data_IF_979973916588
#
_entry.id   IF_979973916588
#
_cell.length_a   1.000
_cell.length_b   1.000
_cell.length_c   1.000
_cell.angle_alpha   90.00
_cell.angle_beta   90.00
_cell.angle_gamma   90.00
#
_symmetry.space_group_name_H-M   'P 1'
#
loop_
_entity.id
_entity.type
_entity.pdbx_description
1 polymer ?
#
# COMPACT_ATOMS: atom_id res chain seq x y z
N UNK A 1 -10.26 33.98 -16.92
CA UNK A 1 -8.47 33.69 -16.28
C UNK A 1 -8.31 33.77 -14.96
N UNK A 2 -8.36 32.50 -14.26
CA UNK A 2 -8.46 32.23 -12.97
C UNK A 2 -6.78 32.27 -12.59
N UNK A 3 -6.16 33.01 -12.06
CA UNK A 3 -4.75 32.55 -11.29
C UNK A 3 -4.69 32.19 -10.13
N UNK A 4 -4.70 30.33 -10.05
CA UNK A 4 -4.71 29.56 -8.71
C UNK A 4 -3.03 30.07 -7.87
N UNK A 5 -2.87 31.64 -7.32
CA UNK A 5 -1.90 30.93 -6.29
C UNK A 5 -1.98 30.32 -5.57
N UNK A 6 -1.42 29.30 -5.72
CA UNK A 6 -0.70 28.04 -5.07
C UNK A 6 0.06 28.78 -4.27
N UNK A 7 0.40 28.44 -2.76
CA UNK A 7 1.18 28.92 -1.51
C UNK A 7 2.21 28.26 -1.80
N UNK A 8 3.51 29.45 -1.78
CA UNK A 8 4.91 29.06 -1.55
C UNK A 8 5.20 27.67 -0.92
N UNK A 9 4.28 27.26 0.43
CA UNK A 9 4.42 26.11 1.14
C UNK A 9 3.95 24.94 0.66
N UNK A 10 2.77 24.41 -0.34
CA UNK A 10 2.29 23.89 -1.28
C UNK A 10 3.45 23.96 -2.85
N UNK A 11 4.19 24.36 -3.01
CA UNK A 11 5.15 23.89 -4.10
C UNK A 11 6.96 23.67 -3.30
N UNK A 12 7.08 24.15 -2.43
CA UNK A 12 8.28 23.83 -1.43
C UNK A 12 7.80 21.97 -1.33
N UNK A 13 6.26 21.63 -0.82
CA UNK A 13 6.44 20.42 -0.46
C UNK A 13 5.60 19.18 -1.74
N UNK A 14 5.43 19.85 -2.70
CA UNK A 14 5.71 19.28 -4.18
C UNK A 14 6.93 19.08 -4.55
N UNK A 15 7.70 20.33 -4.52
CA UNK A 15 8.98 20.41 -5.05
C UNK A 15 10.21 18.67 -4.14
N UNK A 16 9.67 18.86 -2.77
CA UNK A 16 10.44 18.14 -1.91
C UNK A 16 10.17 16.50 -2.52
N UNK A 17 8.65 16.31 -2.18
CA UNK A 17 7.73 15.19 -2.92
C UNK A 17 8.44 14.54 -3.67
N UNK A 18 8.74 15.58 -5.40
CA UNK A 18 8.87 15.17 -6.32
C UNK A 18 10.54 14.64 -6.20
N UNK A 19 11.75 15.58 -5.56
CA UNK A 19 13.12 15.21 -5.24
C UNK A 19 13.09 13.87 -4.48
N UNK A 20 12.08 13.69 -3.58
CA UNK A 20 12.51 12.09 -2.68
C UNK A 20 12.28 10.87 -3.45
N UNK A 21 11.15 11.19 -4.53
CA UNK A 21 10.92 10.10 -5.73
C UNK A 21 12.31 10.33 -6.28
N UNK A 22 13.08 10.81 -6.98
CA UNK A 22 13.94 10.59 -8.03
C UNK A 22 15.34 10.02 -7.10
N UNK A 23 15.08 9.80 -5.78
CA UNK A 23 16.74 9.30 -5.30
C UNK A 23 16.92 7.91 -5.09
N UNK A 24 15.58 7.48 -5.24
CA UNK A 24 15.39 5.71 -5.81
C UNK A 24 14.77 5.58 -6.76
N UNK A 25 14.70 4.28 -8.13
CA UNK A 25 14.51 4.83 -8.90
C UNK A 25 12.80 4.16 -9.35
N UNK A 26 11.78 4.68 -8.14
CA UNK A 26 10.45 4.75 -8.03
C UNK A 26 9.27 5.41 -7.94
N UNK A 27 8.42 5.47 -8.14
CA UNK A 27 7.09 6.63 -8.20
C UNK A 27 6.15 6.20 -6.97
N UNK A 28 6.01 7.07 -6.12
CA UNK A 28 5.27 7.01 -4.82
C UNK A 28 4.08 7.43 -5.70
N UNK A 29 2.92 6.68 -5.10
CA UNK A 29 1.37 6.83 -5.55
C UNK A 29 0.60 6.43 -4.41
N UNK A 30 0.37 7.56 -3.70
CA UNK A 30 -0.44 7.66 -2.28
C UNK A 30 -0.08 8.69 -1.61
N UNK A 31 -0.33 8.84 -0.27
CA UNK A 31 -0.81 7.28 0.65
C UNK A 31 -2.35 7.74 0.76
N UNK A 32 -3.27 6.96 0.54
CA UNK A 32 -4.51 6.60 0.86
C UNK A 32 -4.49 6.47 2.29
N UNK A 33 -5.54 6.83 3.24
CA UNK A 33 -5.49 6.89 4.70
C UNK A 33 -5.69 8.20 5.49
N UNK A 34 -5.48 8.04 6.75
CA UNK A 34 -5.50 8.69 8.04
C UNK A 34 -3.97 9.25 7.89
N UNK A 35 -3.98 10.27 8.73
CA UNK A 35 -2.89 10.85 9.26
C UNK A 35 -2.10 10.54 10.67
N UNK A 36 -2.99 9.19 10.73
CA UNK A 36 -2.15 8.81 11.76
C UNK A 36 -1.08 7.83 11.74
N UNK A 37 -0.87 6.81 12.95
CA UNK A 37 0.10 5.92 13.31
C UNK A 37 1.31 6.84 13.37
N UNK A 38 2.02 5.82 14.16
CA UNK A 38 3.40 6.43 15.04
C UNK A 38 4.51 5.70 14.36
N UNK A 39 3.75 4.55 13.56
CA UNK A 39 5.25 3.83 12.65
C UNK A 39 5.34 4.10 11.15
N UNK A 40 5.94 4.83 10.90
CA UNK A 40 6.21 5.09 9.69
C UNK A 40 6.78 3.40 8.54
N UNK A 41 6.25 3.08 7.58
CA UNK A 41 7.10 2.31 7.22
C UNK A 41 7.53 1.58 5.42
N UNK A 42 8.07 1.06 4.93
CA UNK A 42 8.55 1.10 4.18
C UNK A 42 9.30 -0.25 3.53
N UNK A 43 8.52 -1.08 2.51
CA UNK A 43 8.42 -2.26 2.27
C UNK A 43 9.46 -2.45 0.78
N UNK A 44 10.36 -2.81 0.06
CA UNK A 44 10.62 -3.04 -0.85
C UNK A 44 11.43 -4.33 -1.11
N UNK A 45 11.02 -4.86 -1.66
CA UNK A 45 11.43 -6.73 -1.75
C UNK A 45 12.51 -6.77 -2.56
N UNK A 46 13.65 -7.45 -2.25
CA UNK A 46 15.08 -7.67 -2.86
C UNK A 46 14.61 -8.74 -3.81
N UNK A 47 13.67 -8.72 -4.28
CA UNK A 47 12.96 -10.09 -5.78
C UNK A 47 11.39 -10.04 -5.57
N UNK A 48 10.99 -11.13 -5.81
CA UNK A 48 9.66 -11.03 -6.23
C UNK A 48 8.50 -11.12 -4.71
N UNK A 49 7.58 -10.51 -4.64
CA UNK A 49 6.64 -10.44 -3.42
C UNK A 49 5.49 -12.33 -4.11
N UNK A 50 5.51 -13.10 -3.28
CA UNK A 50 5.20 -13.83 -3.76
C UNK A 50 3.93 -14.30 -2.78
N UNK A 51 3.67 -13.82 -1.70
CA UNK A 51 2.53 -13.84 -1.13
C UNK A 51 2.15 -12.78 -0.21
N UNK A 52 0.96 -12.52 0.38
CA UNK A 52 0.61 -11.53 1.09
C UNK A 52 -0.33 -11.47 2.53
N UNK A 53 -0.01 -11.52 3.71
CA UNK A 53 -1.03 -11.99 4.28
C UNK A 53 -1.67 -10.32 5.21
N UNK A 54 -2.95 -10.19 5.05
CA UNK A 54 -3.66 -9.66 5.57
C UNK A 54 -4.46 -9.58 6.95
N UNK A 55 -3.94 -9.04 7.86
CA UNK A 55 -5.32 -9.45 9.19
C UNK A 55 -6.71 -8.20 9.05
N UNK A 56 -7.39 -8.89 9.04
CA UNK A 56 -8.95 -7.85 9.08
C UNK A 56 -10.06 -8.36 9.54
N UNK A 57 -10.64 -7.23 10.25
CA UNK A 57 -11.92 -7.19 10.56
C UNK A 57 -13.01 -5.90 10.44
N UNK A 58 -13.37 -5.41 11.26
CA UNK A 58 -13.54 -3.76 10.84
C UNK A 58 -13.09 -2.87 10.25
N UNK A 59 -11.59 -3.16 10.01
CA UNK A 59 -10.82 -2.29 9.28
C UNK A 59 -9.56 -3.04 8.82
N UNK A 60 -8.41 -2.94 8.07
CA UNK A 60 -7.27 -3.48 8.48
C UNK A 60 -6.55 -3.28 9.29
N UNK A 61 -6.33 -4.27 10.03
CA UNK A 61 -5.54 -4.38 11.24
C UNK A 61 -4.27 -3.98 10.73
N UNK A 62 -3.66 -5.63 10.27
CA UNK A 62 -2.31 -5.72 9.33
C UNK A 62 -1.96 -6.31 7.93
N UNK A 63 -0.56 -5.31 7.28
CA UNK A 63 -0.63 -6.37 6.41
C UNK A 63 1.23 -6.81 6.57
N UNK A 64 1.33 -8.05 6.34
CA UNK A 64 2.68 -8.65 6.02
C UNK A 64 2.85 -8.99 4.39
N UNK A 65 4.55 -9.06 4.27
CA UNK A 65 4.91 -9.16 2.57
C UNK A 65 5.62 -10.76 2.60
N UNK A 66 5.62 -11.57 2.18
CA UNK A 66 6.19 -12.50 1.91
C UNK A 66 7.34 -12.58 0.41
N UNK A 67 8.36 -12.56 0.08
CA UNK A 67 9.07 -12.28 -1.09
C UNK A 67 10.12 -13.57 -1.46
N UNK A 68 10.19 -13.74 -2.33
CA UNK A 68 11.46 -14.58 -2.79
C UNK A 68 12.50 -13.94 -3.71
N UNK A 69 13.45 -14.15 -2.73
CA UNK A 69 14.69 -13.32 -3.72
C UNK A 69 14.91 -14.08 -5.19
N UNK A 70 16.70 -13.66 -5.62
CA UNK A 70 16.99 -13.91 -7.08
C UNK A 70 17.46 -15.78 -6.83
N UNK A 71 17.65 -15.94 -5.74
CA UNK A 71 18.00 -17.74 -5.39
C UNK A 71 16.68 -18.48 -5.32
N UNK A 72 15.05 -17.94 -5.09
CA UNK A 72 14.62 -18.26 -4.78
C UNK A 72 14.15 -18.40 -3.72
N UNK A 73 15.03 -17.88 -2.25
CA UNK A 73 14.63 -18.29 -0.92
C UNK A 73 13.42 -17.18 -0.44
N UNK A 74 12.91 -17.84 0.23
CA UNK A 74 11.57 -16.89 1.00
C UNK A 74 12.15 -16.18 1.99
N UNK A 75 11.61 -14.68 1.72
CA UNK A 75 11.58 -13.88 3.27
C UNK A 75 10.36 -13.50 3.61
N UNK A 76 10.62 -12.54 5.02
CA UNK A 76 9.20 -11.77 5.02
C UNK A 76 9.64 -10.39 5.42
N UNK A 77 8.59 -9.47 5.39
CA UNK A 77 9.04 -8.53 5.75
C UNK A 77 8.52 -8.61 7.65
N UNK A 78 8.27 -7.24 7.90
CA UNK A 78 7.68 -7.23 9.74
C UNK A 78 6.30 -6.83 9.11
N UNK A 79 5.58 -7.02 9.65
CA UNK A 79 4.39 -7.19 10.11
C UNK A 79 3.69 -5.59 10.40
N UNK A 80 3.32 -4.96 9.58
CA UNK A 80 2.87 -3.54 9.97
C UNK A 80 1.01 -3.62 10.03
N UNK A 81 1.12 -2.93 10.78
CA UNK A 81 -0.05 -2.74 11.85
C UNK A 81 -0.14 -3.54 13.43
N UNK A 82 -1.55 -3.54 13.37
CA UNK A 82 -1.69 -4.17 15.00
C UNK A 82 -1.92 -5.80 15.01
N UNK A 83 -2.37 -6.68 16.14
CA UNK A 83 -2.54 -8.05 16.27
C UNK A 83 -3.95 -8.49 15.94
N UNK A 84 -4.67 -7.37 16.00
CA UNK A 84 -6.05 -7.74 15.84
C UNK A 84 -6.41 -8.71 14.38
N UNK A 85 -7.31 -8.44 14.02
CA UNK A 85 -8.48 -9.19 12.68
C UNK A 85 -8.21 -10.89 12.73
N UNK A 86 -8.87 -11.07 11.79
CA UNK A 86 -8.59 -12.12 11.23
C UNK A 86 -7.78 -12.38 10.00
N UNK A 87 -6.62 -13.40 10.06
CA UNK A 87 -5.74 -13.57 9.18
C UNK A 87 -6.45 -13.88 7.69
N UNK A 88 -6.19 -13.13 6.65
CA UNK A 88 -5.99 -13.79 5.60
C UNK A 88 -5.05 -14.22 4.11
N UNK A 89 -4.32 -14.87 4.04
CA UNK A 89 -3.63 -15.13 3.40
C UNK A 89 -3.45 -15.69 1.94
N UNK A 90 -2.89 -15.41 0.85
CA UNK A 90 -2.84 -15.67 -0.51
C UNK A 90 -1.63 -15.68 -0.85
N UNK A 91 -1.42 -16.61 -1.79
CA UNK A 91 0.28 -16.98 -2.27
C UNK A 91 -0.27 -16.71 -4.45
N UNK A 92 0.94 -16.02 -4.44
CA UNK A 92 1.07 -15.51 -6.55
C UNK A 92 0.87 -16.99 -6.77
N UNK A 93 1.04 -17.12 -7.57
CA UNK A 93 1.47 -18.13 -8.50
C UNK A 93 2.61 -17.32 -9.54
N UNK A 94 3.74 -18.53 -9.69
CA UNK A 94 4.94 -17.89 -10.31
C UNK A 94 4.76 -16.76 -11.62
N UNK A 95 3.55 -17.26 -12.33
CA UNK A 95 3.21 -16.27 -13.46
C UNK A 95 2.39 -15.16 -12.79
N UNK A 96 1.95 -15.06 -11.89
CA UNK A 96 0.93 -13.79 -11.30
C UNK A 96 1.50 -12.60 -10.57
N UNK A 97 1.28 -11.76 -11.55
CA UNK A 97 1.86 -10.50 -10.95
C UNK A 97 0.79 -9.61 -10.71
N UNK A 98 1.11 -8.70 -9.31
CA UNK A 98 0.10 -7.40 -9.31
C UNK A 98 0.34 -6.34 -10.23
N UNK A 99 -1.35 -6.25 -10.85
CA UNK A 99 -1.31 -5.34 -11.96
C UNK A 99 -2.24 -4.02 -11.33
N UNK A 100 -2.90 -3.92 -10.22
CA UNK A 100 -3.66 -2.99 -9.40
C UNK A 100 -3.73 -3.03 -8.13
N UNK A 101 -4.37 -2.30 -7.15
CA UNK A 101 -4.54 -2.26 -5.79
C UNK A 101 -6.08 -1.46 -5.99
N UNK A 102 -7.04 -1.89 -5.23
CA UNK A 102 -8.15 -0.96 -4.75
C UNK A 102 -8.22 -1.10 -3.07
N UNK A 103 -9.11 -0.26 -2.38
CA UNK A 103 -9.10 -0.26 -1.14
C UNK A 103 -10.65 0.68 -0.83
N UNK A 104 -10.77 1.30 0.87
CA UNK A 104 -11.60 2.24 1.12
C UNK A 104 -10.78 2.55 2.17
N UNK A 105 -11.17 3.98 2.74
CA UNK A 105 -10.53 4.64 3.34
C UNK A 105 -11.87 5.15 4.83
N UNK A 106 -11.77 5.00 5.75
CA UNK A 106 -12.71 5.40 6.75
C UNK A 106 -12.49 5.44 7.89
N UNK A 107 -13.54 6.22 9.03
CA UNK A 107 -13.04 6.06 10.33
C UNK A 107 -13.55 4.76 10.99
N UNK A 108 -12.48 4.42 11.82
CA UNK A 108 -12.86 2.90 12.62
C UNK A 108 -12.03 3.32 14.31
N UNK A 109 -12.82 2.62 14.85
CA UNK A 109 -12.71 3.24 16.70
C UNK A 109 -12.59 5.30 16.72
N UNK A 110 -12.78 6.16 15.85
CA UNK A 110 -12.39 7.37 16.07
C UNK A 110 -11.35 7.70 15.00
N UNK A 111 -10.65 6.47 14.99
CA UNK A 111 -9.61 6.82 13.43
C UNK A 111 -9.63 7.05 12.35
N UNK A 112 -8.92 7.82 11.05
CA UNK A 112 -9.10 7.38 9.85
C UNK A 112 -7.99 6.54 9.55
N UNK A 113 -8.52 5.66 8.84
CA UNK A 113 -7.47 3.81 8.30
C UNK A 113 -8.16 3.55 6.73
N UNK A 114 -7.28 2.65 6.91
CA UNK A 114 -7.72 2.10 5.69
C UNK A 114 -8.69 1.16 5.97
N UNK A 115 -9.61 0.90 5.61
CA UNK A 115 -10.81 0.26 6.32
C UNK A 115 -11.29 -0.81 5.25
N UNK A 116 -10.56 -1.05 3.71
CA UNK A 116 -10.64 -2.47 3.14
C UNK A 116 -9.25 -1.94 2.13
N UNK A 117 -9.02 -3.31 1.94
CA UNK A 117 -7.70 -3.76 0.74
C UNK A 117 -8.38 -5.09 -0.30
N UNK A 118 -7.87 -4.85 -1.28
CA UNK A 118 -8.00 -5.88 -2.48
C UNK A 118 -6.43 -5.65 -3.72
N UNK A 119 -6.12 -6.72 -3.82
CA UNK A 119 -5.07 -6.60 -4.47
C UNK A 119 -5.55 -7.33 -5.90
N UNK A 120 -5.44 -6.77 -7.30
CA UNK A 120 -5.52 -7.43 -8.85
C UNK A 120 -4.49 -7.70 -9.34
N UNK A 121 -4.31 -8.79 -9.68
CA UNK A 121 -3.39 -9.63 -10.29
C UNK A 121 -3.87 -9.59 -12.02
N UNK A 122 -3.16 -10.05 -12.80
CA UNK A 122 -3.02 -10.51 -14.36
C UNK A 122 -3.91 -12.18 -14.13
N UNK A 123 -4.37 -12.71 -12.98
CA UNK A 123 -5.14 -14.05 -13.09
C UNK A 123 -6.44 -13.20 -12.15
N UNK A 124 -6.46 -12.85 -10.84
CA UNK A 124 -7.75 -12.71 -10.08
C UNK A 124 -7.62 -11.57 -9.64
N UNK A 125 -8.57 -11.29 -9.03
CA UNK A 125 -9.20 -10.41 -7.59
C UNK A 125 -8.61 -10.87 -6.10
N UNK A 126 -8.31 -10.65 -5.44
CA UNK A 126 -7.98 -11.36 -3.78
C UNK A 126 -8.60 -9.70 -2.81
N UNK A 127 -9.53 -10.58 -2.03
CA UNK A 127 -10.15 -9.33 -0.97
C UNK A 127 -11.83 -8.99 -2.02
N UNK A 128 -12.07 -7.97 -1.07
CA UNK A 128 -11.73 -7.38 0.00
C UNK A 128 -11.95 -7.75 1.14
N UNK A 129 -10.57 -7.37 1.72
CA UNK A 129 -10.37 -7.77 3.55
C UNK A 129 -10.19 -6.49 4.30
N UNK A 130 -11.42 -6.91 5.19
CA UNK A 130 -11.50 -5.56 6.04
C UNK A 130 -13.35 -5.58 5.32
N UNK A 131 -13.93 -4.08 5.72
CA UNK A 131 -15.05 -4.00 5.38
C UNK A 131 -14.77 -2.33 4.85
N UNK A 132 -15.86 -2.50 3.22
CA UNK A 132 -16.07 -1.55 2.33
C UNK A 132 -16.90 -0.54 2.46
N UNK A 133 -16.26 0.20 3.34
CA UNK A 133 -17.29 1.88 4.08
C UNK A 133 -15.79 2.81 3.68
N UNK A 134 -16.64 3.76 3.66
CA UNK A 134 -15.74 4.72 3.38
C UNK A 134 -15.89 5.40 1.91
N UNK A 135 -14.59 5.84 1.79
CA UNK A 135 -14.22 6.78 0.85
C UNK A 135 -13.45 5.81 -0.45
N UNK A 136 -13.61 5.03 -1.20
CA UNK A 136 -13.12 4.06 -2.03
C UNK A 136 -11.91 4.73 -3.06
N UNK A 137 -10.72 3.62 -2.79
CA UNK A 137 -9.64 4.47 -3.54
C UNK A 137 -9.12 3.03 -4.54
N UNK A 138 -8.68 3.78 -6.29
CA UNK A 138 -8.00 2.31 -6.91
C UNK A 138 -6.97 2.80 -7.71
N UNK A 139 -5.91 2.06 -8.07
CA UNK A 139 -5.14 1.93 -8.88
C UNK A 139 -4.65 0.91 -9.25
N UNK A 140 -5.50 0.70 -11.08
CA UNK A 140 -4.89 -0.25 -11.98
C UNK A 140 -3.94 0.62 -12.56
N UNK A 141 -2.39 -0.45 -13.28
CA UNK A 141 -1.49 -0.27 -13.56
C UNK A 141 -1.65 -1.02 -14.59
N UNK A 142 -1.24 -0.26 -15.65
CA UNK A 142 -1.24 -0.83 -17.09
C UNK A 142 -0.02 -0.98 -17.84
N UNK A 143 1.14 -0.13 -17.29
CA UNK A 143 2.39 -0.66 -17.65
C UNK A 143 3.43 -0.04 -16.13
N UNK A 144 4.58 -0.73 -16.45
CA UNK A 144 5.40 -0.48 -14.69
C UNK A 144 5.01 -1.76 -14.23
N UNK A 145 5.90 -1.71 -13.04
CA UNK A 145 5.36 -2.80 -11.69
C UNK A 145 5.47 -2.11 -10.46
N UNK A 146 4.85 -3.10 -9.48
CA UNK A 146 5.01 -2.90 -8.19
C UNK A 146 6.38 -3.18 -7.40
N UNK A 147 7.27 -1.49 -7.58
CA UNK A 147 8.17 -1.87 -6.75
C UNK A 147 8.25 -2.18 -5.03
N UNK A 148 7.22 -1.52 -4.58
CA UNK A 148 7.17 -1.88 -3.04
C UNK A 148 5.99 -1.42 -2.43
N UNK A 149 5.94 -1.24 -1.44
CA UNK A 149 4.77 -0.15 -0.58
C UNK A 149 4.49 0.23 0.45
N UNK A 150 4.45 1.43 0.84
CA UNK A 150 4.61 1.94 2.13
C UNK A 150 3.91 2.75 3.10
N UNK A 151 3.42 3.24 4.26
CA UNK A 151 2.52 4.14 4.70
C UNK A 151 2.64 4.34 6.18
N UNK A 152 1.76 4.61 6.96
CA UNK A 152 2.40 4.52 8.73
C UNK A 152 0.88 3.66 9.15
N UNK A 153 1.59 3.34 10.31
CA UNK A 153 0.73 1.98 11.17
C UNK A 153 0.79 2.64 12.79
N UNK A 154 -0.54 2.16 13.08
CA UNK A 154 -0.43 1.41 14.61
C UNK A 154 -1.11 0.26 15.05
N UNK A 155 -2.37 0.46 16.12
CA UNK A 155 -3.17 -0.89 16.16
C UNK A 155 -3.52 -1.27 15.18
N UNK A 156 -3.70 -0.64 14.03
CA UNK A 156 -4.44 -0.72 12.77
C UNK A 156 -3.62 0.52 11.03
N UNK A 157 -3.70 -0.65 9.91
CA UNK A 157 -3.55 0.29 9.12
C UNK A 157 -3.69 1.65 9.00
N UNK A 158 -3.24 3.02 9.58
CA UNK A 158 -3.64 3.89 9.00
C UNK A 158 -3.53 4.40 7.58
N UNK A 159 -2.71 4.26 6.79
CA UNK A 159 -2.25 4.73 5.42
C UNK A 159 -1.52 3.57 4.73
N UNK A 160 -1.76 3.76 3.63
CA UNK A 160 -1.12 2.57 2.25
C UNK A 160 -0.58 3.52 1.03
N UNK A 161 0.41 3.66 0.64
CA UNK A 161 1.25 3.86 -0.73
C UNK A 161 1.69 2.35 -1.66
N UNK A 162 1.73 3.31 -2.76
CA UNK A 162 2.39 2.20 -3.51
C UNK A 162 3.67 2.62 -4.18
N UNK A 163 5.04 2.22 -4.34
CA UNK A 163 5.75 2.29 -5.07
C UNK A 163 5.73 1.62 -6.24
N UNK A 164 5.56 2.34 -7.66
CA UNK A 164 5.75 2.07 -8.63
C UNK A 164 7.10 1.85 -9.46
N UNK A 165 7.72 0.81 -9.94
CA UNK A 165 8.74 1.30 -11.07
C UNK A 165 8.41 1.06 -12.31
N UNK A 166 8.96 2.40 -13.39
CA UNK A 166 9.03 2.70 -14.23
C UNK A 166 8.99 2.09 -15.62
N UNK A 167 8.84 1.72 -16.48
CA UNK A 167 8.65 0.36 -17.73
C UNK A 167 10.32 1.31 -18.35
#
# INVERSE_FOLDING_TARGET
MYNLLLSTSFIFSFENTFRSNMAGNGVQVGPWGGKGGVNPWTFIPEGRICEIRISASGCVDSIRFTYKDRDNVKHHSETYGGDGGSPHTFTFADDENLIGISGTVGVYAGYTVITSLSFLTNKKKYGPYGTTQGTSFSLPVAKGSFGGFSGNYGDYLDSFSVILHPY
#
